data_IF_468794090264
#
_entry.id   IF_468794090264
#
_cell.length_a   1.000
_cell.length_b   1.000
_cell.length_c   1.000
_cell.angle_alpha   90.00
_cell.angle_beta   90.00
_cell.angle_gamma   90.00
#
_symmetry.space_group_name_H-M   'P 1'
#
loop_
_entity.id
_entity.type
_entity.pdbx_description
1 polymer ?
#
# COMPACT_ATOMS: atom_id res chain seq x y z
N UNK A 1 38.50 13.97 17.84
CA UNK A 1 37.54 14.00 16.78
C UNK A 1 37.52 13.36 15.50
N UNK A 2 37.59 12.20 15.30
CA UNK A 2 37.59 11.64 14.50
C UNK A 2 36.82 11.91 13.39
N UNK A 3 37.43 11.76 12.30
CA UNK A 3 36.57 12.01 10.59
C UNK A 3 35.50 10.90 10.48
N UNK A 4 33.91 11.50 10.58
CA UNK A 4 33.21 10.27 9.79
C UNK A 4 33.52 9.39 9.00
N UNK A 5 33.58 8.40 8.62
CA UNK A 5 33.70 7.62 6.84
C UNK A 5 32.81 8.33 5.90
N UNK A 6 33.12 8.62 4.92
CA UNK A 6 32.18 8.54 3.67
C UNK A 6 31.36 7.72 3.38
N UNK A 7 30.40 7.88 3.47
CA UNK A 7 29.26 7.25 3.06
C UNK A 7 29.72 6.49 1.40
N UNK A 8 30.09 5.62 1.41
CA UNK A 8 30.09 5.08 0.12
C UNK A 8 28.98 5.26 -0.77
N UNK A 9 29.42 5.67 -1.99
CA UNK A 9 28.19 6.24 -2.77
C UNK A 9 27.64 4.68 -3.55
N UNK A 10 26.85 4.02 -2.84
CA UNK A 10 26.11 2.90 -3.65
C UNK A 10 25.11 3.56 -4.56
N UNK A 11 25.49 3.18 -5.76
CA UNK A 11 24.49 3.57 -6.90
C UNK A 11 22.98 4.15 -6.74
N UNK A 12 23.09 5.51 -6.49
CA UNK A 12 21.93 5.77 -5.84
C UNK A 12 20.64 5.81 -7.16
N UNK A 13 19.95 4.51 -6.90
CA UNK A 13 18.67 4.34 -8.17
C UNK A 13 18.49 5.65 -8.63
N UNK A 14 17.92 6.53 -9.83
CA UNK A 14 17.49 7.22 -9.60
C UNK A 14 15.83 7.43 -9.95
N UNK A 15 15.85 8.63 -9.83
CA UNK A 15 13.97 8.54 -9.73
C UNK A 15 13.23 8.17 -10.58
N UNK A 16 13.99 8.10 -12.14
CA UNK A 16 13.55 7.79 -13.12
C UNK A 16 13.40 6.52 -13.36
N UNK A 17 14.18 5.64 -13.01
CA UNK A 17 14.94 3.79 -13.00
C UNK A 17 13.85 3.06 -11.70
N UNK A 18 13.52 4.11 -10.75
CA UNK A 18 12.38 4.25 -9.90
C UNK A 18 11.19 3.73 -9.93
N UNK A 19 10.67 4.74 -10.73
CA UNK A 19 9.91 4.88 -11.45
C UNK A 19 9.37 3.82 -12.01
N UNK A 20 9.93 3.89 -13.05
CA UNK A 20 9.32 2.42 -14.22
C UNK A 20 9.98 1.35 -13.63
N UNK A 21 11.03 1.03 -13.05
CA UNK A 21 10.65 -0.21 -11.99
C UNK A 21 9.21 -0.58 -11.84
N UNK A 22 8.68 0.83 -10.69
CA UNK A 22 7.22 0.06 -10.13
C UNK A 22 6.22 0.16 -10.54
N UNK A 23 6.52 1.07 -11.92
CA UNK A 23 5.16 1.06 -13.11
C UNK A 23 5.23 -0.43 -13.70
N UNK A 24 6.53 -0.83 -13.90
CA UNK A 24 6.49 -2.38 -14.62
C UNK A 24 5.98 -3.39 -13.63
N UNK A 25 5.88 -3.19 -12.42
CA UNK A 25 5.49 -4.01 -11.54
C UNK A 25 4.12 -3.99 -11.12
N UNK A 26 3.53 -2.27 -11.20
CA UNK A 26 2.38 -2.44 -11.30
C UNK A 26 1.08 -2.90 -12.49
N UNK A 27 2.04 -3.12 -13.96
CA UNK A 27 1.39 -3.13 -15.12
C UNK A 27 1.43 -4.98 -14.92
N UNK A 28 1.60 -5.16 -13.91
CA UNK A 28 1.77 -6.95 -13.98
C UNK A 28 1.29 -7.41 -13.29
N UNK A 29 1.02 -6.96 -11.93
CA UNK A 29 0.35 -7.41 -10.81
C UNK A 29 -1.14 -8.21 -11.07
N UNK A 30 -1.41 -8.91 -10.35
CA UNK A 30 -2.63 -9.49 -10.05
C UNK A 30 -4.26 -8.58 -9.29
N UNK A 31 -3.86 -7.52 -9.07
CA UNK A 31 -4.59 -6.53 -8.57
C UNK A 31 -6.39 -6.91 -8.45
N UNK A 32 -6.94 -7.81 -7.25
CA UNK A 32 -8.00 -8.07 -6.67
C UNK A 32 -8.03 -9.49 -7.07
N UNK A 33 -7.06 -10.35 -7.69
CA UNK A 33 -7.16 -11.44 -8.49
C UNK A 33 -7.66 -12.50 -7.27
N UNK A 34 -7.14 -12.25 -6.00
CA UNK A 34 -7.05 -13.21 -4.75
C UNK A 34 -8.19 -12.61 -3.71
N UNK A 35 -8.86 -11.59 -4.05
CA UNK A 35 -10.43 -11.34 -3.09
C UNK A 35 -11.14 -12.41 -2.69
N UNK A 36 -11.12 -12.27 -1.26
CA UNK A 36 -12.74 -13.57 -1.03
C UNK A 36 -11.88 -14.62 -1.08
N UNK A 37 -10.29 -14.94 -1.61
CA UNK A 37 -9.86 -16.42 -1.49
C UNK A 37 -9.37 -16.26 -0.02
N UNK A 38 -8.95 -17.91 0.83
CA UNK A 38 -8.74 -17.70 2.47
C UNK A 38 -7.21 -16.88 1.92
N UNK A 39 -6.67 -16.19 3.50
CA UNK A 39 -5.55 -15.84 3.19
C UNK A 39 -4.95 -17.06 3.19
N UNK A 40 -3.70 -17.30 2.44
CA UNK A 40 -2.45 -18.27 2.52
C UNK A 40 -1.29 -18.02 3.67
N UNK A 41 -0.60 -18.53 4.24
CA UNK A 41 0.35 -17.86 5.63
C UNK A 41 1.27 -16.69 4.94
N UNK A 42 1.69 -16.80 3.53
CA UNK A 42 2.25 -15.45 3.69
C UNK A 42 1.58 -14.10 3.24
N UNK A 43 0.48 -14.13 2.98
CA UNK A 43 -0.62 -13.21 3.12
C UNK A 43 -1.20 -12.63 4.71
N UNK A 44 -1.19 -13.78 5.34
CA UNK A 44 -1.25 -13.74 7.37
C UNK A 44 0.38 -13.35 7.54
N UNK A 45 1.42 -13.95 7.18
CA UNK A 45 2.51 -13.36 7.47
C UNK A 45 2.69 -11.31 7.31
N UNK A 46 2.71 -10.85 6.01
CA UNK A 46 2.78 -9.92 5.69
C UNK A 46 1.55 -8.49 6.57
N UNK A 47 0.37 -9.51 6.62
CA UNK A 47 -0.33 -8.56 7.31
C UNK A 47 -0.29 -8.04 8.84
N UNK A 48 0.30 -9.19 9.00
CA UNK A 48 1.12 -9.19 11.19
C UNK A 48 2.02 -7.88 10.74
N UNK A 49 3.20 -8.48 9.51
CA UNK A 49 4.41 -7.57 9.01
C UNK A 49 4.08 -5.86 9.40
N UNK A 50 2.67 -5.48 8.77
CA UNK A 50 2.37 -4.60 8.03
C UNK A 50 1.45 -4.06 9.72
N UNK A 51 0.55 -4.65 10.37
CA UNK A 51 0.33 -4.15 11.33
C UNK A 51 1.18 -3.98 12.82
N UNK A 52 2.20 -4.58 12.66
CA UNK A 52 3.28 -4.40 14.00
C UNK A 52 3.88 -2.92 13.11
N UNK A 53 4.17 -2.52 12.29
CA UNK A 53 4.71 -1.53 11.71
C UNK A 53 3.74 0.06 11.96
N UNK A 54 2.85 -0.49 12.53
CA UNK A 54 1.81 1.22 13.22
C UNK A 54 1.35 0.92 14.15
N UNK A 55 1.33 -0.41 14.89
CA UNK A 55 0.39 -0.48 16.03
C UNK A 55 1.35 -1.64 16.94
N UNK A 56 1.07 -1.51 18.51
CA UNK A 56 1.69 -2.28 19.80
C UNK A 56 1.51 -3.29 20.10
N UNK A 57 -0.40 -2.94 19.87
CA UNK A 57 -1.14 -3.95 20.37
C UNK A 57 -1.68 -4.71 19.67
N UNK A 58 -1.52 -6.69 19.97
CA UNK A 58 -1.64 -7.62 19.51
C UNK A 58 -3.09 -7.58 18.87
N UNK A 59 -3.13 -7.75 17.99
CA UNK A 59 -4.54 -7.80 16.85
C UNK A 59 -5.10 -8.44 15.98
N UNK A 60 -5.92 -9.44 16.11
CA UNK A 60 -6.44 -10.88 15.38
C UNK A 60 -6.33 -10.28 13.58
N UNK A 61 -5.52 -10.71 12.68
CA UNK A 61 -5.68 -10.57 11.66
C UNK A 61 -7.06 -11.24 10.91
N UNK A 62 -8.26 -10.38 10.21
CA UNK A 62 -9.48 -11.61 9.63
C UNK A 62 -9.42 -11.03 7.97
N UNK A 63 -10.16 -12.14 7.27
CA UNK A 63 -10.12 -12.08 6.11
C UNK A 63 -11.49 -11.50 6.18
N UNK A 64 -12.00 -10.55 5.23
CA UNK A 64 -13.62 -10.58 4.24
C UNK A 64 -14.13 -11.52 3.76
N UNK A 65 -15.68 -11.69 4.21
CA UNK A 65 -16.15 -12.74 3.50
C UNK A 65 -16.54 -12.52 2.25
N UNK A 66 -17.24 -11.25 2.04
CA UNK A 66 -17.11 -10.78 0.85
C UNK A 66 -17.46 -9.11 0.77
N UNK A 67 -17.49 -8.92 -0.75
CA UNK A 67 -17.46 -7.22 -1.09
C UNK A 67 -18.64 -6.28 -0.11
N UNK A 68 -19.68 -7.11 0.14
CA UNK A 68 -20.49 -6.42 1.01
C UNK A 68 -20.04 -6.26 2.80
N UNK A 69 -19.74 -7.33 3.00
CA UNK A 69 -18.87 -6.89 4.19
C UNK A 69 -17.42 -5.68 4.56
N UNK A 70 -16.98 -5.75 3.02
CA UNK A 70 -15.71 -5.03 2.98
C UNK A 70 -16.72 -3.64 3.10
N UNK A 71 -17.39 -3.45 2.36
CA UNK A 71 -18.06 -2.30 2.65
C UNK A 71 -18.66 -1.66 3.73
N UNK A 72 -19.40 -3.09 4.96
CA UNK A 72 -19.99 -2.75 6.08
C UNK A 72 -18.86 -1.93 6.92
N UNK A 73 -18.03 -2.51 6.71
CA UNK A 73 -16.86 -2.19 7.62
C UNK A 73 -16.30 -1.02 7.37
N UNK A 74 -15.73 -0.70 5.93
CA UNK A 74 -15.97 0.76 5.51
C UNK A 74 -16.63 2.06 5.63
N UNK A 75 -17.97 1.66 5.85
CA UNK A 75 -18.72 2.60 6.26
C UNK A 75 -19.00 2.95 7.55
N UNK A 76 -18.22 1.60 8.70
CA UNK A 76 -18.40 1.73 10.03
C UNK A 76 -18.18 3.07 10.64
N UNK A 77 -17.98 2.87 11.51
CA UNK A 77 -17.52 3.90 12.85
C UNK A 77 -16.73 3.17 13.56
N UNK A 78 -16.37 2.08 13.82
CA UNK A 78 -15.10 1.19 14.05
C UNK A 78 -13.48 2.18 13.91
N UNK A 79 -13.55 2.93 13.05
CA UNK A 79 -12.50 3.12 12.54
C UNK A 79 -11.12 3.09 13.46
N UNK A 80 -9.86 2.88 13.67
CA UNK A 80 -8.65 3.34 14.20
C UNK A 80 -8.38 4.82 13.63
N UNK A 81 -8.55 5.59 14.68
CA UNK A 81 -7.72 6.86 14.23
C UNK A 81 -6.31 6.87 14.33
N UNK A 82 -5.97 5.95 15.67
CA UNK A 82 -5.04 5.92 15.89
C UNK A 82 -3.56 5.03 14.73
N UNK A 83 -4.64 4.35 13.84
CA UNK A 83 -3.97 3.67 12.98
C UNK A 83 -3.90 4.87 12.17
N UNK A 84 -4.82 5.60 11.67
CA UNK A 84 -4.66 6.48 10.07
C UNK A 84 -3.76 6.99 11.11
N UNK A 85 -4.01 8.05 12.34
CA UNK A 85 -2.69 9.18 12.10
C UNK A 85 -1.59 8.71 12.24
N UNK A 86 -1.11 7.21 12.65
CA UNK A 86 0.35 6.27 12.63
C UNK A 86 1.01 6.39 11.46
N UNK A 87 -0.06 5.93 10.33
CA UNK A 87 0.04 5.81 8.82
C UNK A 87 0.66 7.14 8.54
N UNK A 88 -0.36 8.23 9.13
CA UNK A 88 -0.18 9.19 8.18
C UNK A 88 1.04 9.83 8.27
N UNK A 89 1.21 9.96 9.26
CA UNK A 89 2.66 10.23 10.39
C UNK A 89 3.71 9.69 9.88
N UNK A 90 3.61 8.49 9.20
CA UNK A 90 5.02 8.35 9.03
C UNK A 90 5.09 8.37 6.94
N UNK A 91 3.76 9.01 6.80
CA UNK A 91 3.96 9.61 5.22
C UNK A 91 4.46 10.11 4.77
N UNK A 92 4.24 11.54 6.03
CA UNK A 92 4.62 12.33 6.21
C UNK A 92 6.29 12.60 5.88
N UNK A 93 6.86 11.97 7.45
CA UNK A 93 8.31 11.61 7.67
C UNK A 93 8.80 10.89 5.98
N UNK A 94 8.22 10.04 5.42
CA UNK A 94 9.04 9.56 3.89
C UNK A 94 9.13 10.28 3.33
N UNK A 95 8.04 11.44 2.94
CA UNK A 95 7.84 12.37 2.15
C UNK A 95 9.19 13.29 2.17
N UNK A 96 9.39 14.03 3.38
CA UNK A 96 10.71 14.58 4.18
C UNK A 96 12.02 14.21 3.74
N UNK A 97 11.98 12.58 3.89
CA UNK A 97 13.14 12.11 3.40
C UNK A 97 13.14 12.30 2.18
N UNK A 98 12.68 12.03 1.45
CA UNK A 98 12.47 11.32 0.13
C UNK A 98 12.61 12.62 -0.55
N UNK A 99 11.80 13.88 -0.04
CA UNK A 99 12.09 15.18 -0.83
C UNK A 99 13.94 15.80 -0.20
N UNK A 100 14.24 15.54 1.18
CA UNK A 100 15.35 16.23 0.95
C UNK A 100 16.29 15.21 0.23
N UNK A 101 16.45 13.77 -0.17
CA UNK A 101 17.41 13.22 -0.51
C UNK A 101 17.61 13.52 -2.49
N UNK A 102 16.46 13.98 -3.47
CA UNK A 102 15.90 13.89 -4.15
C UNK A 102 15.23 15.71 -5.12
N UNK A 103 15.10 16.55 -3.99
CA UNK A 103 14.17 17.32 -4.35
C UNK A 103 12.59 17.46 -4.48
N UNK A 104 11.78 18.16 -4.30
CA UNK A 104 10.66 18.34 -4.18
C UNK A 104 10.18 18.09 -5.64
N UNK A 105 10.38 18.53 -6.53
CA UNK A 105 10.32 18.54 -8.09
C UNK A 105 10.55 17.38 -9.08
N UNK A 106 11.91 16.55 -8.55
CA UNK A 106 11.86 15.59 -9.13
C UNK A 106 10.89 14.13 -8.71
N UNK A 107 10.87 14.28 -7.19
CA UNK A 107 10.17 13.19 -6.30
C UNK A 107 8.62 13.60 -6.73
N UNK A 108 8.10 14.40 -6.74
CA UNK A 108 6.79 14.59 -7.15
C UNK A 108 6.34 14.21 -8.65
N UNK A 109 7.29 14.55 -9.53
CA UNK A 109 7.02 13.74 -10.90
C UNK A 109 6.95 12.23 -10.84
N UNK A 110 7.87 12.25 -9.72
CA UNK A 110 8.42 10.47 -10.24
C UNK A 110 7.05 9.62 -9.48
N UNK A 111 6.68 10.21 -8.28
CA UNK A 111 5.17 10.02 -7.67
C UNK A 111 3.96 9.75 -8.61
N UNK A 112 3.94 10.73 -9.37
CA UNK A 112 3.11 11.36 -10.34
C UNK A 112 2.80 10.25 -11.23
N UNK A 113 4.03 10.36 -11.80
CA UNK A 113 3.68 8.90 -13.08
C UNK A 113 3.40 7.62 -12.25
N UNK A 114 4.13 7.42 -11.19
CA UNK A 114 3.55 5.84 -10.36
C UNK A 114 2.04 5.86 -10.35
N UNK A 115 1.72 7.04 -9.77
CA UNK A 115 -0.23 6.95 -9.11
C UNK A 115 -0.71 7.03 -10.93
N UNK A 116 -0.09 7.48 -11.84
CA UNK A 116 -0.95 7.63 -13.01
C UNK A 116 -1.82 6.49 -13.30
N UNK A 117 -0.02 5.29 -13.34
CA UNK A 117 -0.09 3.63 -14.27
C UNK A 117 -0.83 3.23 -13.09
N UNK A 118 -1.10 3.48 -11.96
CA UNK A 118 -1.43 2.58 -11.15
C UNK A 118 -3.38 2.78 -11.17
N UNK A 119 -3.62 4.03 -10.76
CA UNK A 119 -4.87 4.42 -11.33
C UNK A 119 -5.85 3.92 -12.53
N UNK A 120 -5.02 4.09 -13.91
CA UNK A 120 -5.14 3.30 -14.98
C UNK A 120 -5.45 2.13 -14.90
N UNK A 121 -4.35 1.04 -14.15
CA UNK A 121 -4.29 -0.05 -14.50
C UNK A 121 -5.74 -0.80 -13.07
N UNK A 122 -6.04 0.00 -11.89
CA UNK A 122 -6.43 -0.34 -11.27
C UNK A 122 -8.09 -0.54 -10.86
N UNK A 123 -8.50 0.46 -11.42
CA UNK A 123 -9.63 0.90 -11.55
C UNK A 123 -10.50 -0.21 -12.61
N UNK A 124 -10.33 -0.32 -13.58
CA UNK A 124 -10.76 -1.66 -14.47
C UNK A 124 -10.32 -3.05 -13.57
N UNK A 125 -9.37 -3.48 -13.00
CA UNK A 125 -9.39 -4.35 -12.01
C UNK A 125 -10.26 -4.42 -11.25
N UNK A 126 -10.13 -3.35 -10.24
CA UNK A 126 -11.32 -3.60 -8.79
C UNK A 126 -13.01 -3.47 -9.19
N UNK A 127 -13.28 -3.16 -10.58
CA UNK A 127 -14.43 -3.29 -11.29
C UNK A 127 -14.69 -4.69 -11.69
N UNK A 128 -13.73 -5.65 -12.09
CA UNK A 128 -13.66 -6.76 -12.78
C UNK A 128 -13.62 -7.49 -11.40
N UNK A 129 -13.68 -7.34 -10.68
CA UNK A 129 -13.19 -8.37 -9.02
C UNK A 129 -14.62 -8.50 -8.66
N UNK A 130 -15.01 -7.29 -8.72
CA UNK A 130 -16.35 -6.34 -7.35
C UNK A 130 -17.66 -7.44 -8.36
N UNK A 131 -17.97 -7.40 -9.77
CA UNK A 131 -18.35 -7.68 -10.89
C UNK A 131 -18.64 -9.53 -10.65
N UNK A 132 -17.44 -10.06 -10.64
CA UNK A 132 -17.37 -11.41 -10.65
C UNK A 132 -18.17 -11.75 -9.65
N UNK A 133 -18.78 -11.28 -8.20
CA UNK A 133 -19.88 -11.25 -6.99
C UNK A 133 -21.17 -11.23 -7.21
N UNK A 134 -21.17 -10.66 -8.28
CA UNK A 134 -22.97 -10.63 -8.54
C UNK A 134 -23.32 -9.25 -8.44
N UNK A 135 -21.85 -8.09 -8.01
CA UNK A 135 -22.55 -7.12 -6.89
C UNK A 135 -22.13 -5.89 -8.23
N UNK A 136 -22.97 -4.20 -8.14
CA UNK A 136 -22.06 -3.40 -8.92
C UNK A 136 -22.48 -2.21 -7.62
N UNK A 137 -21.45 -2.16 -7.45
CA UNK A 137 -20.98 -0.69 -6.45
C UNK A 137 -20.21 0.25 -7.41
N UNK A 138 -20.35 0.58 -7.74
CA UNK A 138 -19.16 2.25 -8.59
C UNK A 138 -18.55 2.52 -6.94
N UNK A 139 -19.16 2.82 -6.03
CA UNK A 139 -18.29 3.82 -5.01
C UNK A 139 -17.52 2.44 -4.41
N UNK A 140 -17.75 1.13 -3.75
CA UNK A 140 -16.88 0.56 -3.39
C UNK A 140 -15.99 0.11 -4.03
N UNK A 141 -16.05 0.14 -6.06
CA UNK A 141 -14.52 -0.54 -6.69
C UNK A 141 -14.05 0.16 -6.78
N UNK A 142 -14.26 1.92 -6.82
CA UNK A 142 -13.62 3.24 -6.36
C UNK A 142 -12.75 2.76 -4.97
N UNK A 143 -12.97 2.79 -3.76
CA UNK A 143 -12.56 2.78 -2.79
C UNK A 143 -11.76 1.99 -3.08
N UNK A 144 -11.79 0.79 -3.53
CA UNK A 144 -10.34 -0.28 -3.44
C UNK A 144 -9.31 0.15 -4.58
N UNK A 145 -10.22 0.81 -5.39
CA UNK A 145 -8.83 1.69 -6.54
C UNK A 145 -8.58 2.11 -5.64
N UNK A 146 -9.04 3.67 -5.10
CA UNK A 146 -7.92 4.29 -4.36
C UNK A 146 -6.95 3.96 -3.28
N UNK A 147 -7.06 2.89 -2.48
CA UNK A 147 -6.24 2.40 -1.41
C UNK A 147 -5.67 1.18 -2.38
N UNK A 148 -5.24 0.59 -3.32
CA UNK A 148 -4.37 0.72 -4.30
C UNK A 148 -3.55 1.53 -4.94
N UNK A 149 -3.92 2.31 -5.43
CA UNK A 149 -3.10 3.17 -5.87
C UNK A 149 -2.60 4.32 -4.56
N UNK A 150 -2.85 4.44 -3.93
CA UNK A 150 -2.32 5.06 -2.69
C UNK A 150 -1.15 4.44 -1.84
N UNK A 151 -1.29 2.76 -1.89
CA UNK A 151 -0.45 2.31 -1.31
C UNK A 151 1.01 2.25 -2.64
N UNK A 152 0.35 2.29 -3.69
CA UNK A 152 1.72 2.50 -5.31
C UNK A 152 2.35 3.65 -4.29
N UNK A 153 1.75 4.47 -4.14
CA UNK A 153 2.57 6.11 -3.85
C UNK A 153 3.29 6.02 -2.57
N UNK A 154 2.84 5.24 -1.30
CA UNK A 154 3.26 4.88 -0.21
C UNK A 154 4.74 4.31 -0.71
N UNK A 155 4.74 3.20 -1.60
CA UNK A 155 5.47 2.27 -1.90
C UNK A 155 6.55 3.08 -2.32
N UNK A 156 6.20 3.99 -3.22
CA UNK A 156 7.26 4.75 -4.02
C UNK A 156 8.32 5.42 -2.83
N UNK A 157 7.38 6.04 -2.36
CA UNK A 157 8.02 7.15 -0.88
C UNK A 157 9.20 6.25 -0.13
N UNK A 158 8.69 4.82 0.05
CA UNK A 158 9.60 4.24 0.78
C UNK A 158 10.70 3.59 -0.03
N UNK A 159 11.12 3.61 -1.67
CA UNK A 159 11.99 3.50 -2.30
C UNK A 159 12.38 4.71 -2.21
N UNK A 160 11.83 5.89 -2.41
CA UNK A 160 12.54 7.65 -2.96
C UNK A 160 13.05 7.92 -1.41
N UNK A 161 12.65 7.57 -0.37
CA UNK A 161 13.59 7.60 1.02
C UNK A 161 14.56 6.41 1.01
N UNK A 162 15.03 5.71 0.34
CA UNK A 162 15.77 5.04 0.26
C UNK A 162 15.55 3.58 1.58
N UNK A 163 14.32 3.60 1.83
CA UNK A 163 14.23 2.68 2.80
C UNK A 163 13.97 0.62 1.53
N UNK A 164 13.95 -0.10 2.55
CA UNK A 164 13.95 -1.47 2.24
C UNK A 164 12.37 -1.50 2.00
N UNK A 165 12.14 -3.16 1.37
CA UNK A 165 11.12 -3.60 0.93
C UNK A 165 10.50 -4.40 2.21
N UNK A 166 11.19 -4.58 3.42
CA UNK A 166 10.59 -5.01 5.01
C UNK A 166 9.59 -3.86 5.33
N UNK A 167 9.95 -2.76 4.90
CA UNK A 167 8.83 -1.37 5.46
C UNK A 167 7.61 -1.77 5.17
N UNK A 168 6.64 -1.10 6.53
CA UNK A 168 5.04 -1.66 6.55
C UNK A 168 4.30 -1.15 5.08
N UNK A 169 4.64 -0.30 4.58
CA UNK A 169 4.06 0.53 3.23
C UNK A 169 4.78 -0.53 2.29
N UNK A 170 5.55 -0.77 1.82
CA UNK A 170 6.42 -1.87 0.74
C UNK A 170 5.45 -3.21 0.84
N UNK A 171 5.31 -3.90 2.05
CA UNK A 171 4.80 -5.19 2.94
C UNK A 171 2.81 -4.89 2.70
N UNK A 172 2.52 -3.69 3.10
CA UNK A 172 1.12 -3.68 2.07
C UNK A 172 1.09 -3.55 0.32
N UNK A 173 2.12 -3.05 0.27
CA UNK A 173 1.63 -2.71 -1.68
C UNK A 173 2.07 -3.91 -1.88
N UNK A 174 3.17 -4.97 -1.65
CA UNK A 174 3.33 -6.43 -1.75
C UNK A 174 1.99 -7.56 -1.70
N UNK A 175 1.29 -7.17 -0.71
CA UNK A 175 -0.78 -8.04 -1.00
C UNK A 175 -1.20 -7.00 -1.30
N UNK A 176 -1.23 -5.99 -1.76
CA UNK A 176 -2.49 -5.63 -3.11
C UNK A 176 -1.39 -6.11 -4.27
N UNK A 177 -0.06 -6.15 -4.53
CA UNK A 177 0.31 -6.80 -5.99
C UNK A 177 0.21 -8.33 -5.74
N UNK A 178 -0.45 -8.95 -4.96
CA UNK A 178 -0.88 -10.05 -4.44
C UNK A 178 -1.93 -10.32 -5.07
N UNK A 179 -2.74 -9.31 -5.09
CA UNK A 179 -4.22 -9.48 -5.13
C UNK A 179 -4.98 -9.13 -3.96
N UNK A 180 -4.80 -8.65 -2.90
CA UNK A 180 -5.49 -9.11 -1.70
C UNK A 180 -6.02 -7.23 -1.63
N UNK A 181 -6.94 -6.79 -0.86
CA UNK A 181 -7.00 -5.69 -0.49
C UNK A 181 -7.06 -5.83 1.01
N UNK A 182 -5.82 -5.06 1.79
CA UNK A 182 -6.14 -4.65 2.95
C UNK A 182 -6.90 -3.47 3.48
N UNK A 183 -7.71 -3.58 4.45
CA UNK A 183 -8.41 -2.52 4.51
C UNK A 183 -8.11 -1.42 6.12
N UNK A 184 -7.14 -2.23 6.64
CA UNK A 184 -6.39 -1.94 7.64
C UNK A 184 -7.42 -1.99 9.36
N UNK A 185 -7.37 -1.53 9.85
CA UNK A 185 -7.13 -1.63 11.26
C UNK A 185 -9.12 -1.31 11.75
N UNK A 186 -10.01 -2.17 12.07
CA UNK A 186 -11.43 -1.67 12.47
C UNK A 186 -11.75 -2.61 13.35
N UNK A 187 -12.10 -1.79 14.22
CA UNK A 187 -12.67 -2.61 15.50
C UNK A 187 -11.48 -3.43 16.67
N UNK A 188 -11.44 -4.28 16.72
CA UNK A 188 -9.91 -5.03 17.38
C UNK A 188 -9.18 -6.18 16.14
N UNK A 189 -9.74 -6.06 14.85
CA UNK A 189 -9.29 -6.38 14.05
C UNK A 189 -7.98 -5.56 12.56
N UNK A 190 -7.30 -6.39 12.62
CA UNK A 190 -6.44 -6.36 10.97
C UNK A 190 -7.27 -6.82 9.85
N UNK A 191 -8.43 -6.17 8.70
CA UNK A 191 -8.50 -6.68 8.02
C UNK A 191 -8.03 -6.60 6.51
N UNK A 192 -8.62 -7.95 5.62
CA UNK A 192 -7.95 -7.82 4.86
C UNK A 192 -8.72 -8.79 3.60
N UNK A 193 -9.46 -8.05 2.43
CA UNK A 193 -10.37 -9.17 1.21
C UNK A 193 -9.59 -9.83 0.45
#
# INVERSE_FOLDING_TARGET
MLPFPAASAGIGASLAGLAERHTGEIAHASWFAATLEPLTLADQADAVSVLHGFHHQPLSIRAVDSWSQAKSLLTGSSWSIAWWDGEEAERRRLAALAEARHGSTPMLEALTRITEVASDTVHGAASIALARTGLADPGLSRAAAGAATESCYRAGLVEAAGLDSSHPFATRHRLFLGGRWPLGVIGDAYWVV
#
